data_IF_649608073209
#
_entry.id   IF_649608073209
#
_cell.length_a   1.000
_cell.length_b   1.000
_cell.length_c   1.000
_cell.angle_alpha   90.00
_cell.angle_beta   90.00
_cell.angle_gamma   90.00
#
_symmetry.space_group_name_H-M   'P 1'
#
loop_
_entity.id
_entity.type
_entity.pdbx_description
1 polymer ?
#
# COMPACT_ATOMS: atom_id res chain seq x y z
N UNK A 1 -33.15 -16.00 2.06
CA UNK A 1 -32.41 -15.84 0.54
C UNK A 1 -31.30 -14.90 0.87
N UNK A 2 -30.09 -14.77 1.38
CA UNK A 2 -28.96 -14.26 1.82
C UNK A 2 -28.07 -13.16 0.44
N UNK A 3 -28.79 -11.86 0.49
CA UNK A 3 -27.82 -10.96 -0.13
C UNK A 3 -26.88 -10.22 0.94
N UNK A 4 -25.82 -10.78 -0.15
CA UNK A 4 -24.34 -10.48 0.44
C UNK A 4 -24.05 -9.55 -0.60
N UNK A 5 -23.32 -8.44 -0.71
CA UNK A 5 -22.96 -7.98 -1.92
C UNK A 5 -22.64 -6.03 -1.28
N UNK A 6 -21.55 -5.37 -1.70
CA UNK A 6 -20.15 -5.61 -1.42
C UNK A 6 -19.65 -3.68 -1.08
N UNK A 7 -17.69 -4.06 -0.64
CA UNK A 7 -17.27 -3.59 -0.37
C UNK A 7 -16.05 -3.12 -1.21
N UNK A 8 -15.38 -1.87 -1.28
CA UNK A 8 -14.30 -1.35 -1.19
C UNK A 8 -13.05 -0.47 -1.74
N UNK A 9 -12.40 0.44 -1.31
CA UNK A 9 -11.95 1.26 -2.13
C UNK A 9 -10.28 1.08 -1.97
N UNK A 10 -9.36 0.05 -2.74
CA UNK A 10 -8.30 -0.91 -2.40
C UNK A 10 -7.00 0.26 -2.41
N UNK A 11 -6.50 0.00 -1.43
CA UNK A 11 -5.67 1.01 -1.27
C UNK A 11 -4.08 0.11 -0.08
N UNK A 12 -3.16 -0.12 -0.37
CA UNK A 12 -2.51 -1.31 -0.14
C UNK A 12 -1.19 -0.79 0.14
N UNK A 13 -0.74 -1.54 1.53
CA UNK A 13 1.04 -1.35 1.60
C UNK A 13 1.35 -3.07 1.20
N UNK A 14 1.41 -3.29 0.67
CA UNK A 14 2.48 -4.73 0.03
C UNK A 14 3.97 -4.64 -0.53
N UNK A 15 4.59 -5.41 0.26
CA UNK A 15 6.05 -5.76 -0.50
C UNK A 15 5.61 -7.33 -1.05
N UNK A 16 5.77 -7.09 -2.19
CA UNK A 16 5.99 -8.43 -2.93
C UNK A 16 7.88 -8.98 -3.54
N UNK A 17 8.16 -9.66 -3.09
CA UNK A 17 9.48 -10.89 -3.75
C UNK A 17 9.09 -11.19 -4.78
N UNK A 18 10.03 -10.76 -6.06
CA UNK A 18 9.87 -11.27 -7.33
C UNK A 18 10.89 -12.82 -7.42
N UNK A 19 10.10 -13.80 -7.69
CA UNK A 19 10.72 -15.22 -8.25
C UNK A 19 10.96 -16.15 -7.33
N UNK A 20 9.81 -17.14 -7.23
CA UNK A 20 10.85 -18.81 -7.06
C UNK A 20 11.72 -19.23 -6.50
N UNK A 21 11.49 -19.44 -5.20
CA UNK A 21 11.24 -20.54 -4.31
C UNK A 21 11.02 -20.19 -3.00
N UNK A 22 9.54 -20.41 -2.74
CA UNK A 22 9.08 -20.54 -2.07
C UNK A 22 9.28 -21.49 -0.61
N UNK A 23 10.53 -22.50 0.05
CA UNK A 23 10.41 -23.03 0.52
C UNK A 23 9.47 -22.83 1.73
N UNK A 24 8.15 -23.38 2.00
CA UNK A 24 7.11 -23.07 3.44
C UNK A 24 7.91 -23.26 4.74
N UNK A 25 7.40 -21.86 5.19
CA UNK A 25 7.84 -22.12 6.58
C UNK A 25 7.15 -23.00 7.70
N UNK A 26 7.85 -24.25 8.62
CA UNK A 26 6.97 -24.53 9.26
C UNK A 26 6.86 -23.79 10.32
N UNK A 27 5.43 -24.30 11.16
CA UNK A 27 5.01 -23.76 12.19
C UNK A 27 5.76 -24.38 12.95
N UNK A 28 6.44 -23.64 14.30
CA UNK A 28 6.62 -23.98 15.42
C UNK A 28 6.29 -22.94 16.35
N UNK A 29 5.53 -23.80 17.45
CA UNK A 29 4.64 -23.19 18.63
C UNK A 29 5.26 -22.10 19.81
N UNK A 30 4.87 -21.81 20.82
CA UNK A 30 5.25 -20.23 21.23
C UNK A 30 5.98 -20.88 22.64
N UNK A 31 6.65 -19.98 23.24
CA UNK A 31 7.00 -19.76 24.81
C UNK A 31 7.92 -18.57 24.91
N UNK A 32 6.94 -18.18 26.19
CA UNK A 32 7.48 -16.76 27.29
C UNK A 32 8.26 -15.41 26.34
N UNK A 33 8.33 -14.48 26.63
CA UNK A 33 9.18 -13.50 26.69
C UNK A 33 9.50 -12.98 27.75
N UNK A 34 10.48 -12.82 28.44
CA UNK A 34 11.09 -12.22 28.98
C UNK A 34 11.88 -10.55 28.59
N UNK A 35 11.56 -9.60 29.05
CA UNK A 35 12.12 -8.18 28.96
C UNK A 35 13.44 -8.22 28.62
N UNK A 36 13.71 -8.41 27.10
CA UNK A 36 14.54 -7.85 26.39
C UNK A 36 14.44 -6.73 24.86
N UNK A 37 14.36 -4.97 26.01
CA UNK A 37 14.11 -3.93 25.77
C UNK A 37 15.02 -3.52 24.71
N UNK A 38 16.23 -3.77 24.26
CA UNK A 38 17.16 -3.19 23.77
C UNK A 38 17.69 -4.54 23.05
N UNK A 39 17.34 -3.75 21.03
CA UNK A 39 18.22 -4.34 20.31
C UNK A 39 18.01 -6.09 19.82
N UNK A 40 16.76 -6.23 19.08
CA UNK A 40 16.77 -7.03 18.12
C UNK A 40 16.92 -6.51 16.83
N UNK A 41 17.82 -6.02 16.45
CA UNK A 41 17.75 -5.72 15.21
C UNK A 41 16.69 -6.77 14.13
N UNK A 42 16.03 -6.40 13.43
CA UNK A 42 15.24 -7.85 12.04
C UNK A 42 16.56 -7.91 11.10
N UNK A 43 17.19 -8.68 10.96
CA UNK A 43 18.08 -9.33 9.86
C UNK A 43 17.04 -9.68 8.49
N UNK A 44 18.17 -9.52 7.03
CA UNK A 44 16.95 -9.85 6.09
C UNK A 44 16.33 -11.24 5.94
N UNK A 45 15.93 -11.68 5.80
CA UNK A 45 15.23 -13.36 5.89
C UNK A 45 15.04 -14.02 4.65
N UNK A 46 15.10 -13.07 3.55
CA UNK A 46 15.09 -13.46 2.18
C UNK A 46 16.44 -13.34 1.54
N UNK A 47 16.81 -13.53 0.58
CA UNK A 47 18.11 -13.00 -0.19
C UNK A 47 17.27 -11.48 -0.56
N UNK A 48 18.86 -10.95 -0.36
CA UNK A 48 18.82 -9.14 -0.69
C UNK A 48 18.69 -8.83 -2.51
N UNK A 49 18.03 -7.96 -2.56
CA UNK A 49 17.69 -7.71 -3.81
C UNK A 49 17.74 -6.17 -3.77
N UNK A 50 17.23 -5.25 -5.31
CA UNK A 50 17.25 -4.26 -5.45
C UNK A 50 15.76 -3.97 -4.98
N UNK A 51 15.35 -3.03 -4.25
CA UNK A 51 13.68 -2.06 -4.13
C UNK A 51 13.44 -1.34 -4.27
N UNK A 52 12.67 -1.40 -5.13
CA UNK A 52 11.96 -0.42 -5.96
C UNK A 52 10.38 0.13 -5.19
N UNK A 53 10.50 1.85 -4.71
CA UNK A 53 9.60 1.60 -4.12
C UNK A 53 8.18 2.68 -4.91
N UNK A 54 6.93 2.53 -4.93
CA UNK A 54 5.87 3.01 -5.35
C UNK A 54 4.93 3.91 -4.94
N UNK A 55 4.97 4.88 -4.94
CA UNK A 55 3.65 5.50 -3.43
C UNK A 55 2.48 5.48 -3.98
N UNK A 56 1.78 6.04 -3.56
CA UNK A 56 0.46 6.52 -3.48
C UNK A 56 -0.02 7.56 -4.36
N UNK A 57 -1.53 7.61 -4.29
CA UNK A 57 -1.99 8.99 -4.91
C UNK A 57 -1.91 10.40 -3.93
N UNK A 58 -1.97 11.86 -4.51
CA UNK A 58 -1.63 13.09 -3.68
C UNK A 58 -0.08 13.36 -4.11
N UNK A 59 0.56 12.58 -5.24
CA UNK A 59 1.79 13.24 -5.80
C UNK A 59 1.23 13.77 -7.07
N UNK A 60 2.11 14.90 -6.93
CA UNK A 60 2.11 15.34 -8.57
C UNK A 60 3.33 15.65 -9.51
N UNK A 61 4.57 15.22 -8.83
CA UNK A 61 5.51 15.38 -9.69
C UNK A 61 5.79 14.09 -10.34
N UNK A 62 6.13 14.42 -11.37
CA UNK A 62 6.17 12.85 -12.30
C UNK A 62 8.01 13.42 -12.80
N UNK A 63 8.65 12.32 -12.69
CA UNK A 63 10.14 12.40 -13.00
C UNK A 63 10.26 11.12 -13.97
N UNK A 64 10.74 11.06 -14.95
CA UNK A 64 11.17 9.90 -15.91
C UNK A 64 11.74 8.87 -15.49
N UNK A 65 13.34 9.59 -14.76
CA UNK A 65 14.05 8.59 -14.00
C UNK A 65 14.11 7.96 -12.50
N UNK A 66 14.05 6.90 -12.42
CA UNK A 66 14.02 6.57 -11.27
C UNK A 66 15.10 7.19 -9.76
N UNK A 67 14.40 7.55 -8.94
CA UNK A 67 14.70 8.55 -7.92
C UNK A 67 15.59 7.90 -6.51
N UNK A 68 16.65 9.12 -6.12
CA UNK A 68 17.19 8.15 -4.85
C UNK A 68 16.70 8.33 -3.60
N UNK A 69 15.91 9.13 -3.76
CA UNK A 69 14.81 9.91 -2.56
C UNK A 69 13.65 10.13 -2.97
N UNK A 70 12.67 10.47 -1.80
CA UNK A 70 11.73 10.60 -2.33
C UNK A 70 11.20 11.55 -0.81
N UNK A 71 10.18 12.44 -1.19
CA UNK A 71 8.90 13.35 -0.51
C UNK A 71 7.87 12.74 0.04
N UNK A 72 7.45 11.60 -0.34
CA UNK A 72 6.49 10.72 0.20
C UNK A 72 7.24 9.76 1.23
N UNK A 73 8.19 8.86 0.87
CA UNK A 73 8.36 7.85 1.70
C UNK A 73 9.40 8.20 2.61
N UNK A 74 9.75 8.39 3.93
CA UNK A 74 10.36 8.43 4.89
C UNK A 74 11.97 8.02 4.47
N UNK A 75 13.36 8.05 4.97
CA UNK A 75 14.03 7.37 4.78
C UNK A 75 14.52 5.82 5.07
N UNK A 76 14.46 4.91 4.07
CA UNK A 76 14.16 3.43 4.49
C UNK A 76 15.67 2.93 4.24
N UNK A 77 16.76 3.70 3.86
CA UNK A 77 18.34 3.00 3.85
C UNK A 77 18.62 2.57 4.89
N UNK A 78 18.29 2.81 6.27
CA UNK A 78 18.44 2.24 7.29
C UNK A 78 17.72 1.08 8.23
N UNK A 79 16.90 0.67 6.92
CA UNK A 79 15.41 0.63 7.99
C UNK A 79 15.39 -0.61 7.14
N UNK A 80 15.70 -0.92 6.01
CA UNK A 80 15.57 -2.03 4.96
C UNK A 80 16.42 -3.44 4.54
N UNK A 81 16.66 -4.09 5.55
CA UNK A 81 18.09 -4.76 5.84
C UNK A 81 18.19 -5.45 4.12
N UNK A 82 16.53 -5.97 3.52
CA UNK A 82 16.73 -6.82 2.31
C UNK A 82 17.19 -6.25 0.93
N UNK A 83 17.29 -5.14 1.25
CA UNK A 83 17.61 -4.30 -0.27
C UNK A 83 18.72 -3.72 0.18
N UNK A 84 19.52 -4.28 -1.50
CA UNK A 84 20.69 -3.83 -1.76
C UNK A 84 20.35 -2.24 -2.50
N UNK A 85 20.17 -1.74 -2.64
CA UNK A 85 19.92 -0.71 -3.09
C UNK A 85 17.91 -0.11 -3.24
N UNK A 86 17.98 1.17 -2.85
CA UNK A 86 16.66 1.78 -2.73
C UNK A 86 16.42 2.53 -3.90
N UNK A 87 15.84 2.46 -4.88
CA UNK A 87 14.60 3.98 -5.88
C UNK A 87 13.45 3.84 -5.68
N UNK A 88 13.16 4.93 -5.88
CA UNK A 88 11.72 5.58 -6.00
C UNK A 88 11.01 5.93 -7.24
N UNK A 89 9.98 5.28 -7.41
CA UNK A 89 8.73 5.65 -8.52
C UNK A 89 8.19 7.39 -8.16
N UNK A 90 8.42 8.58 -9.04
CA UNK A 90 8.06 9.24 -9.16
C UNK A 90 6.68 10.00 -10.25
N UNK A 91 5.25 9.95 -9.83
CA UNK A 91 4.43 9.93 -10.87
C UNK A 91 3.45 11.10 -10.53
N UNK A 92 2.92 11.80 -11.67
CA UNK A 92 1.56 12.59 -11.05
C UNK A 92 0.61 11.58 -10.51
N UNK A 93 0.52 11.24 -9.83
CA UNK A 93 -0.84 10.32 -9.23
C UNK A 93 -1.74 11.19 -8.32
N UNK A 94 -2.08 12.59 -8.75
CA UNK A 94 -2.74 13.20 -7.93
C UNK A 94 -3.73 13.56 -9.14
N UNK A 95 -3.39 14.24 -10.54
CA UNK A 95 -4.07 14.63 -11.52
C UNK A 95 -4.63 13.19 -12.37
N UNK A 96 -3.64 12.08 -12.42
CA UNK A 96 -4.13 10.85 -13.42
C UNK A 96 -3.93 9.92 -12.42
N UNK A 97 -5.69 9.56 -12.64
CA UNK A 97 -5.60 8.06 -12.24
C UNK A 97 -5.21 6.35 -12.58
N UNK A 98 -5.21 5.63 -11.05
CA UNK A 98 -4.32 4.27 -11.27
C UNK A 98 -4.50 3.78 -12.51
N UNK A 99 -6.12 3.75 -13.13
CA UNK A 99 -6.51 2.82 -14.37
C UNK A 99 -5.82 3.14 -15.55
N UNK A 100 -4.86 4.34 -15.80
CA UNK A 100 -3.77 5.28 -16.63
C UNK A 100 -3.44 4.10 -17.09
N UNK A 101 -3.10 3.96 -18.70
CA UNK A 101 -1.99 3.23 -19.06
C UNK A 101 -0.36 3.72 -19.02
N UNK A 102 -0.01 4.47 -19.34
CA UNK A 102 0.92 5.78 -19.15
C UNK A 102 1.78 5.59 -18.06
N UNK A 103 0.51 5.79 -17.01
CA UNK A 103 0.88 5.53 -15.70
C UNK A 103 1.74 3.91 -15.40
N UNK A 104 0.71 3.20 -15.90
CA UNK A 104 0.47 1.82 -15.88
C UNK A 104 2.39 1.58 -15.92
N UNK A 105 1.83 1.37 -17.41
CA UNK A 105 3.95 1.21 -18.19
C UNK A 105 4.94 1.81 -17.93
N UNK A 106 4.59 2.76 -17.03
CA UNK A 106 5.87 3.90 -16.77
C UNK A 106 6.22 2.79 -15.59
N UNK A 107 5.54 2.45 -14.71
CA UNK A 107 5.69 1.28 -13.62
C UNK A 107 6.57 0.02 -14.08
N UNK A 108 5.60 -0.42 -15.23
CA UNK A 108 6.35 -1.78 -15.50
C UNK A 108 8.11 -1.41 -16.07
N UNK A 109 7.86 -0.70 -16.87
CA UNK A 109 9.14 0.07 -17.16
C UNK A 109 10.00 -0.21 -16.29
N UNK A 110 10.37 0.79 -15.11
CA UNK A 110 10.93 0.89 -14.20
C UNK A 110 10.92 -0.44 -13.23
N UNK A 111 10.01 -1.24 -12.81
CA UNK A 111 10.31 -2.23 -12.26
C UNK A 111 10.74 -3.66 -13.28
N UNK A 112 11.10 -3.59 -14.34
CA UNK A 112 11.89 -4.49 -15.19
C UNK A 112 13.16 -3.99 -15.26
N UNK A 113 13.24 -2.53 -14.91
CA UNK A 113 14.51 -1.96 -15.13
C UNK A 113 15.57 -2.05 -14.20
N UNK A 114 14.75 -2.09 -13.05
CA UNK A 114 16.05 -3.04 -11.54
C UNK A 114 16.79 -3.68 -11.25
N UNK A 115 16.51 -4.76 -12.26
CA UNK A 115 17.26 -6.12 -12.45
C UNK A 115 17.64 -6.56 -14.15
N UNK A 116 19.15 -6.55 -14.26
CA UNK A 116 19.01 -7.19 -15.45
C UNK A 116 18.72 -8.44 -15.99
N UNK A 117 17.81 -9.34 -14.83
CA UNK A 117 17.71 -10.50 -15.12
C UNK A 117 16.10 -10.80 -15.10
N UNK A 118 15.32 -9.48 -15.16
CA UNK A 118 14.37 -9.63 -16.12
C UNK A 118 14.37 -9.58 -17.40
N UNK A 119 13.04 -9.98 -17.58
CA UNK A 119 12.56 -10.65 -19.12
C UNK A 119 12.04 -9.65 -19.52
N UNK A 120 12.25 -8.79 -20.43
CA UNK A 120 11.41 -7.48 -20.52
C UNK A 120 10.40 -7.48 -22.09
N UNK A 121 11.07 -8.69 -23.19
CA UNK A 121 9.71 -9.31 -24.03
C UNK A 121 8.59 -9.83 -23.05
N UNK A 122 8.92 -10.57 -22.27
CA UNK A 122 7.54 -11.42 -21.54
C UNK A 122 6.95 -10.64 -20.24
N UNK A 123 7.84 -9.32 -20.02
CA UNK A 123 7.25 -8.95 -18.40
C UNK A 123 7.30 -9.90 -17.25
N UNK A 124 8.80 -9.75 -17.40
CA UNK A 124 8.78 -10.83 -16.19
C UNK A 124 9.46 -9.95 -15.34
N UNK A 125 9.11 -9.12 -14.19
CA UNK A 125 10.39 -9.07 -13.10
C UNK A 125 10.66 -9.62 -12.68
N UNK A 126 12.11 -9.64 -12.08
CA UNK A 126 13.08 -10.88 -11.53
C UNK A 126 13.59 -10.37 -10.34
N UNK A 127 14.28 -10.97 -9.08
CA UNK A 127 14.87 -10.19 -8.49
C UNK A 127 14.98 -8.98 -8.03
N UNK A 128 13.81 -8.46 -7.76
CA UNK A 128 13.48 -7.18 -7.01
C UNK A 128 12.61 -7.39 -6.26
N UNK A 129 12.65 -6.35 -5.21
CA UNK A 129 11.69 -6.43 -4.32
C UNK A 129 10.71 -5.35 -4.33
N UNK A 130 9.49 -5.64 -4.98
CA UNK A 130 8.35 -4.03 -5.13
C UNK A 130 7.91 -3.48 -3.91
N UNK A 131 7.63 -2.13 -3.51
CA UNK A 131 6.89 -2.04 -1.91
C UNK A 131 6.05 -1.00 -2.39
N UNK A 132 5.00 -1.08 -2.63
CA UNK A 132 3.56 -0.42 -2.73
C UNK A 132 3.27 0.76 -1.49
N UNK A 133 2.46 1.50 -2.07
CA UNK A 133 1.80 2.28 -0.65
C UNK A 133 0.47 2.77 -1.50
N UNK A 134 -0.74 2.57 -1.05
CA UNK A 134 -2.04 3.15 -0.90
C UNK A 134 -2.05 2.86 -2.71
N UNK A 135 -2.57 3.76 -3.60
CA UNK A 135 -2.79 3.57 -5.24
C UNK A 135 -1.96 3.49 -5.64
N UNK A 136 -0.82 3.06 -5.30
CA UNK A 136 1.22 2.68 -5.96
C UNK A 136 1.07 0.90 -6.06
N UNK A 137 -0.13 0.49 -5.25
CA UNK A 137 -0.11 -0.98 -5.03
C UNK A 137 -1.37 -1.55 -6.10
N UNK A 138 -2.35 -0.63 -6.60
CA UNK A 138 -3.36 -0.81 -7.76
C UNK A 138 -2.70 -0.27 -9.16
N UNK A 139 -1.58 0.11 -9.12
CA UNK A 139 -1.29 0.63 -10.73
C UNK A 139 -0.11 -0.77 -10.88
N UNK A 140 0.46 -1.45 -9.87
CA UNK A 140 1.34 -2.44 -10.38
C UNK A 140 0.57 -3.65 -10.05
N UNK A 141 -0.37 -3.65 -10.10
CA UNK A 141 -1.50 -4.83 -10.13
C UNK A 141 -2.90 -5.30 -11.31
N UNK A 142 -2.12 -4.76 -12.36
CA UNK A 142 -3.24 -4.50 -13.88
C UNK A 142 -2.17 -5.09 -14.65
N UNK A 143 -2.32 -6.22 -15.19
CA UNK A 143 -1.76 -7.11 -16.55
C UNK A 143 -2.82 -6.66 -17.71
N UNK A 144 -4.10 -6.35 -17.99
CA UNK A 144 -5.17 -5.67 -18.64
C UNK A 144 -5.74 -4.61 -18.67
N UNK A 145 -5.79 -4.25 -20.07
CA UNK A 145 -6.12 -2.47 -20.49
C UNK A 145 -7.27 -2.52 -20.26
N UNK A 146 -8.38 -1.36 -19.85
CA UNK A 146 -9.34 -0.67 -19.96
C UNK A 146 -9.49 0.80 -19.88
N UNK A 147 -10.50 0.63 -21.04
CA UNK A 147 -10.83 2.42 -21.56
C UNK A 147 -11.96 3.17 -21.29
N UNK A 148 -11.59 4.13 -21.31
CA UNK A 148 -13.09 4.59 -21.60
C UNK A 148 -14.03 5.57 -20.05
N UNK A 149 -14.10 6.96 -19.90
CA UNK A 149 -14.32 7.76 -19.14
C UNK A 149 -16.22 7.86 -18.86
N UNK A 150 -16.48 8.09 -17.86
CA UNK A 150 -17.06 9.53 -17.15
C UNK A 150 -18.67 9.37 -16.52
N UNK A 151 -18.87 10.12 -15.10
CA UNK A 151 -19.68 11.01 -14.52
C UNK A 151 -21.08 10.15 -14.25
N UNK A 152 -21.57 10.54 -12.64
CA UNK A 152 -21.80 11.57 -12.08
C UNK A 152 -21.83 11.73 -10.48
N UNK A 153 -21.69 12.63 -9.38
CA UNK A 153 -22.29 12.96 -8.40
C UNK A 153 -23.00 12.17 -7.01
N UNK A 154 -22.17 12.93 -5.92
CA UNK A 154 -22.77 12.67 -4.45
C UNK A 154 -22.23 14.16 -3.43
N UNK A 155 -22.63 14.74 -3.03
CA UNK A 155 -22.55 16.02 -1.91
C UNK A 155 -21.52 15.76 -0.65
N UNK A 156 -21.67 14.38 0.19
CA UNK A 156 -21.11 13.92 1.31
C UNK A 156 -19.31 14.08 1.40
N UNK A 157 -18.81 13.64 0.27
CA UNK A 157 -17.22 13.38 0.32
C UNK A 157 -16.85 15.16 -0.52
N UNK A 158 -17.49 15.71 -0.88
CA UNK A 158 -17.13 17.93 -1.40
C UNK A 158 -17.17 18.37 -0.24
N UNK A 159 -17.33 18.17 0.79
CA UNK A 159 -17.22 18.55 2.57
C UNK A 159 -16.04 18.41 2.68
N UNK A 160 -15.69 16.69 3.13
CA UNK A 160 -14.20 16.81 3.69
C UNK A 160 -13.45 17.16 2.90
N UNK A 161 -12.73 16.95 1.39
CA UNK A 161 -12.21 17.53 0.60
C UNK A 161 -11.83 19.08 0.49
N UNK A 162 -13.20 19.99 0.88
CA UNK A 162 -13.16 21.33 0.69
C UNK A 162 -12.09 21.96 2.51
N UNK A 163 -12.25 21.11 3.29
CA UNK A 163 -11.82 21.45 4.57
C UNK A 163 -10.42 21.15 4.46
N UNK A 164 -9.84 20.43 3.34
CA UNK A 164 -8.45 20.47 2.92
C UNK A 164 -7.70 20.95 2.17
N UNK A 165 -8.79 21.69 1.39
CA UNK A 165 -8.29 22.39 0.01
C UNK A 165 -8.11 21.65 -0.95
N UNK A 166 -8.27 20.67 -1.16
CA UNK A 166 -8.56 19.52 -2.30
C UNK A 166 -9.67 19.55 -2.92
N UNK A 167 -9.82 20.08 -3.40
CA UNK A 167 -11.31 20.18 -4.42
C UNK A 167 -10.90 21.43 -5.28
N UNK A 168 -11.18 21.37 -6.74
CA UNK A 168 -12.15 20.04 -7.41
C UNK A 168 -11.40 18.23 -7.32
N UNK A 169 -11.62 17.48 -6.99
CA UNK A 169 -11.08 16.57 -6.85
C UNK A 169 -10.88 15.96 -7.80
N UNK A 170 -9.34 15.99 -7.98
CA UNK A 170 -8.77 15.45 -9.18
C UNK A 170 -8.96 13.90 -9.35
N UNK A 171 -8.46 13.75 -10.69
CA UNK A 171 -8.70 12.60 -11.85
C UNK A 171 -8.24 10.84 -10.82
N UNK A 172 -6.96 11.54 -9.96
CA UNK A 172 -6.28 10.28 -9.52
C UNK A 172 -7.12 9.78 -8.03
N UNK A 173 -7.35 10.94 -7.16
CA UNK A 173 -8.88 10.80 -5.96
C UNK A 173 -10.26 10.04 -6.73
N UNK A 174 -10.26 10.62 -7.87
CA UNK A 174 -11.60 10.16 -8.39
C UNK A 174 -11.41 8.79 -8.74
N UNK A 175 -10.29 8.02 -9.43
CA UNK A 175 -10.07 7.08 -9.78
C UNK A 175 -10.02 5.76 -8.61
N UNK A 176 -9.83 6.48 -7.46
CA UNK A 176 -10.46 5.60 -6.35
C UNK A 176 -11.44 5.31 -5.57
N UNK A 177 -12.68 5.57 -6.57
CA UNK A 177 -14.02 5.00 -6.41
C UNK A 177 -14.08 4.20 -5.37
N UNK A 178 -15.33 3.93 -4.42
CA UNK A 178 -15.74 2.52 -3.71
C UNK A 178 -16.14 1.94 -5.23
N UNK A 179 -15.34 0.51 -4.68
CA UNK A 179 -15.70 -0.54 -5.47
C UNK A 179 -17.44 -1.10 -5.14
N UNK A 180 -18.55 -1.26 -6.36
CA UNK A 180 -19.87 -1.13 -6.16
C UNK A 180 -20.53 0.15 -5.57
N UNK A 181 -19.71 1.57 -5.45
CA UNK A 181 -20.20 2.45 -5.05
C UNK A 181 -20.89 3.31 -6.36
N UNK A 182 -21.72 4.57 -5.82
CA UNK A 182 -22.07 5.24 -6.52
C UNK A 182 -21.13 6.01 -7.30
N UNK A 183 -19.87 6.38 -7.31
CA UNK A 183 -18.87 6.54 -8.36
C UNK A 183 -18.22 6.19 -8.87
N UNK A 184 -18.50 4.49 -8.84
CA UNK A 184 -17.43 3.30 -9.31
C UNK A 184 -18.89 2.98 -11.18
N UNK A 185 -17.28 2.48 -11.62
CA UNK A 185 -18.52 2.11 -13.05
C UNK A 185 -18.11 0.87 -12.56
N UNK A 186 -18.62 -0.11 -13.66
CA UNK A 186 -18.45 -1.76 -13.82
C UNK A 186 -17.06 -1.95 -14.22
N UNK A 187 -16.57 -0.87 -15.15
CA UNK A 187 -14.96 -1.21 -15.30
C UNK A 187 -13.72 -1.28 -14.44
N UNK A 188 -14.27 -0.27 -13.45
CA UNK A 188 -13.76 0.08 -12.43
C UNK A 188 -14.10 -0.71 -11.10
N UNK A 189 -14.84 -1.80 -11.48
CA UNK A 189 -15.24 -2.69 -10.31
C UNK A 189 -14.67 -4.27 -10.69
N UNK A 190 -14.39 -4.27 -12.09
CA UNK A 190 -13.58 -4.93 -12.75
C UNK A 190 -11.98 -5.17 -12.44
N UNK A 191 -11.25 -3.64 -12.82
CA UNK A 191 -10.23 -3.59 -12.34
C UNK A 191 -9.87 -3.71 -10.90
N UNK A 192 -10.53 -3.49 -9.94
CA UNK A 192 -10.66 -3.54 -8.88
C UNK A 192 -10.48 -5.01 -8.41
N UNK A 193 -11.79 -6.27 -9.09
CA UNK A 193 -10.92 -7.69 -9.00
C UNK A 193 -9.88 -7.94 -9.81
N UNK A 194 -9.73 -7.49 -10.80
CA UNK A 194 -8.14 -8.09 -11.33
C UNK A 194 -7.36 -7.47 -9.91
N UNK A 195 -6.97 -6.47 -9.60
CA UNK A 195 -5.91 -5.72 -9.00
C UNK A 195 -6.07 -6.94 -7.75
N UNK A 196 -7.31 -7.91 -7.40
CA UNK A 196 -7.41 -8.35 -6.20
C UNK A 196 -6.97 -10.04 -6.31
N UNK A 197 -6.84 -10.05 -7.55
CA UNK A 197 -6.60 -11.70 -7.76
C UNK A 197 -5.00 -11.80 -7.85
N UNK A 198 -4.58 -10.50 -8.24
CA UNK A 198 -3.11 -10.34 -8.48
C UNK A 198 -2.26 -10.38 -6.70
N UNK A 199 -2.63 -8.73 -6.54
CA UNK A 199 -2.26 -8.84 -5.11
C UNK A 199 -2.66 -10.59 -4.57
N UNK A 200 -3.84 -10.77 -4.02
CA UNK A 200 -3.47 -12.07 -3.33
C UNK A 200 -2.91 -13.33 -3.53
N UNK A 201 -2.15 -13.36 -4.91
CA UNK A 201 -1.44 -14.47 -5.04
C UNK A 201 0.05 -13.93 -5.15
N UNK A 202 0.46 -12.58 -5.12
CA UNK A 202 1.82 -12.32 -5.43
C UNK A 202 2.67 -11.79 -4.23
N UNK A 203 1.28 -11.24 -3.35
CA UNK A 203 1.89 -10.30 -1.96
C UNK A 203 2.46 -11.76 -0.93
N UNK A 204 3.80 -11.30 -0.33
CA UNK A 204 4.37 -12.03 0.47
C UNK A 204 4.02 -11.06 1.93
N UNK A 205 4.02 -9.87 2.27
CA UNK A 205 3.75 -9.29 3.16
C UNK A 205 2.60 -8.19 3.22
N UNK A 206 1.89 -7.49 3.71
CA UNK A 206 1.28 -6.62 4.12
C UNK A 206 1.02 -6.19 5.34
N UNK A 207 1.03 -4.44 5.20
CA UNK A 207 0.42 -3.64 6.75
C UNK A 207 -0.50 -3.40 6.30
N UNK A 208 -1.86 -3.32 6.98
CA UNK A 208 -3.23 -3.26 7.36
C UNK A 208 -3.34 -2.63 8.34
N UNK A 209 -4.06 -1.19 8.44
CA UNK A 209 -4.39 -1.00 10.26
C UNK A 209 -5.80 -1.16 10.06
N UNK A 210 -6.09 -1.28 11.07
CA UNK A 210 -7.63 -1.23 11.58
C UNK A 210 -7.99 0.16 12.24
N UNK A 211 -6.90 1.19 12.26
CA UNK A 211 -7.62 2.13 13.60
C UNK A 211 -6.62 3.44 12.69
N UNK A 212 -6.90 4.71 13.12
CA UNK A 212 -6.44 5.80 12.36
C UNK A 212 -6.30 6.78 13.28
N UNK A 213 -5.79 6.08 14.40
CA UNK A 213 -5.43 6.95 16.06
C UNK A 213 -3.86 7.13 15.60
N UNK A 214 -3.01 6.43 14.80
CA UNK A 214 -1.81 6.96 14.51
C UNK A 214 -0.72 6.90 15.82
N UNK A 215 0.65 7.19 14.70
CA UNK A 215 1.41 8.21 16.01
C UNK A 215 1.02 9.16 16.30
N UNK A 216 2.22 9.97 17.52
CA UNK A 216 2.12 10.99 18.11
C UNK A 216 2.82 11.98 17.18
N UNK A 217 1.98 12.53 16.13
CA UNK A 217 2.05 13.70 15.11
C UNK A 217 1.07 14.76 14.86
N UNK A 218 1.75 15.82 13.71
CA UNK A 218 0.47 16.52 13.65
C UNK A 218 -0.79 15.66 12.22
N UNK A 219 0.12 14.50 11.92
CA UNK A 219 -0.66 13.60 10.96
C UNK A 219 -1.81 12.65 11.57
N UNK A 220 -1.85 12.92 13.04
CA UNK A 220 -2.85 12.14 13.37
C UNK A 220 -4.69 13.11 13.68
N UNK A 221 -4.41 14.40 13.78
CA UNK A 221 -5.46 15.37 13.87
C UNK A 221 -6.48 15.39 12.35
N UNK A 222 -5.39 15.44 10.94
CA UNK A 222 -5.51 15.47 9.90
C UNK A 222 -6.18 14.11 9.47
N UNK A 223 -5.56 12.68 9.58
CA UNK A 223 -6.48 11.27 9.17
C UNK A 223 -7.59 11.30 10.41
N UNK A 224 -7.44 11.73 11.51
CA UNK A 224 -8.94 11.61 12.45
C UNK A 224 -10.50 12.36 11.95
N UNK A 225 -10.07 13.86 11.72
CA UNK A 225 -10.54 14.47 10.93
C UNK A 225 -11.23 14.22 9.42
N UNK A 226 -10.52 12.89 8.38
CA UNK A 226 -10.91 12.60 7.31
C UNK A 226 -11.69 11.61 7.72
N UNK A 227 -11.07 10.14 8.72
CA UNK A 227 -11.83 9.34 8.77
C UNK A 227 -13.22 9.55 9.55
N UNK A 228 -13.86 10.55 10.10
CA UNK A 228 -14.76 11.28 10.77
C UNK A 228 -15.58 11.75 9.49
N UNK A 229 -15.23 12.40 8.80
CA UNK A 229 -16.09 12.93 7.64
C UNK A 229 -16.04 11.85 6.47
N UNK A 230 -15.29 10.96 6.21
CA UNK A 230 -14.92 9.96 5.01
C UNK A 230 -16.05 9.39 4.80
N UNK A 231 -16.90 9.50 5.95
CA UNK A 231 -18.14 8.43 5.57
C UNK A 231 -17.92 6.54 5.01
N UNK A 232 -16.62 6.19 5.66
CA UNK A 232 -16.20 4.96 5.62
C UNK A 232 -17.02 4.02 5.96
N UNK A 233 -17.19 2.97 4.72
CA UNK A 233 -18.21 1.64 5.43
C UNK A 233 -18.13 1.10 6.94
N UNK A 234 -16.57 1.30 6.93
CA UNK A 234 -16.39 0.53 8.11
C UNK A 234 -15.62 1.86 9.23
N UNK A 235 -15.71 1.21 10.83
CA UNK A 235 -14.44 1.78 11.59
C UNK A 235 -13.20 1.62 11.67
N UNK A 236 -12.51 0.42 11.37
CA UNK A 236 -11.98 0.06 10.92
C UNK A 236 -11.10 0.37 9.79
N UNK A 237 -10.65 1.57 9.84
CA UNK A 237 -9.49 2.41 9.11
C UNK A 237 -8.54 3.03 9.36
N UNK A 238 -7.38 3.40 8.30
CA UNK A 238 -6.28 4.29 8.36
C UNK A 238 -6.57 5.97 8.04
N UNK A 239 -7.56 6.38 8.15
CA UNK A 239 -8.12 7.48 8.05
C UNK A 239 -8.68 7.76 6.71
N UNK A 240 -8.11 6.94 6.04
CA UNK A 240 -8.25 6.84 4.25
C UNK A 240 -8.52 5.23 3.82
N UNK A 241 -8.39 4.69 3.73
CA UNK A 241 -8.52 3.58 3.63
C UNK A 241 -8.82 2.66 4.50
N UNK A 242 -9.77 1.45 4.25
CA UNK A 242 -10.40 0.27 5.39
C UNK A 242 -9.62 -0.52 5.80
N UNK A 243 -9.30 -1.62 6.77
CA UNK A 243 -8.67 -2.32 6.51
C UNK A 243 -8.71 -3.91 5.50
N UNK A 244 -10.41 -3.84 5.36
CA UNK A 244 -11.05 -4.76 4.78
C UNK A 244 -10.62 -4.29 3.34
N UNK A 245 -10.48 -2.73 2.54
CA UNK A 245 -9.87 -2.80 1.51
C UNK A 245 -8.30 -3.02 1.47
N UNK A 246 -7.65 -2.49 2.37
CA UNK A 246 -5.68 -3.07 2.08
C UNK A 246 -5.50 -4.55 2.11
N UNK A 247 -6.63 -5.47 2.88
CA UNK A 247 -6.47 -6.55 2.70
C UNK A 247 -6.41 -7.70 1.22
N UNK A 248 -7.07 -6.77 0.32
CA UNK A 248 -7.17 -7.37 -1.11
C UNK A 248 -7.64 -8.81 -0.74
N UNK A 249 -8.43 -9.28 -0.55
CA UNK A 249 -8.87 -10.67 0.00
C UNK A 249 -8.27 -11.59 0.48
N UNK A 250 -7.21 -11.08 1.24
CA UNK A 250 -6.30 -12.06 2.08
C UNK A 250 -6.90 -12.33 3.39
N UNK A 251 -6.98 -13.86 3.94
CA UNK A 251 -7.53 -13.87 4.96
C UNK A 251 -7.55 -12.89 6.19
N UNK A 252 -8.59 -12.45 7.40
CA UNK A 252 -8.01 -12.06 8.66
C UNK A 252 -7.45 -12.74 9.80
N UNK A 253 -7.15 -14.12 9.73
CA UNK A 253 -6.50 -15.01 10.03
C UNK A 253 -5.19 -14.50 9.83
N UNK A 254 -4.51 -14.23 8.61
CA UNK A 254 -3.12 -14.35 8.98
C UNK A 254 -2.71 -13.05 9.52
N UNK A 255 -3.28 -12.10 9.82
CA UNK A 255 -3.34 -10.52 10.51
C UNK A 255 -2.59 -10.83 11.42
N UNK A 256 -1.94 -10.29 12.13
CA UNK A 256 -1.09 -10.17 13.60
C UNK A 256 -0.76 -9.06 13.96
N UNK A 257 -1.09 -8.56 15.32
CA UNK A 257 -0.59 -6.99 15.63
C UNK A 257 0.82 -7.16 16.07
N UNK A 258 1.65 -8.04 16.03
CA UNK A 258 3.01 -8.34 15.92
C UNK A 258 3.80 -7.85 15.07
N UNK A 259 4.37 -6.89 15.10
CA UNK A 259 5.29 -6.04 14.20
C UNK A 259 6.76 -6.89 13.67
N UNK A 260 6.77 -8.13 14.20
CA UNK A 260 7.87 -9.10 12.91
C UNK A 260 6.39 -9.98 12.31
N UNK A 261 5.18 -9.94 12.32
CA UNK A 261 4.37 -10.60 11.58
C UNK A 261 4.70 -10.32 9.93
N UNK A 262 4.64 -11.06 8.73
CA UNK A 262 4.24 -11.17 7.06
C UNK A 262 3.18 -9.94 7.27
N UNK A 263 2.13 -10.50 7.52
CA UNK A 263 0.76 -9.46 7.41
C UNK A 263 0.27 -8.90 8.77
N UNK A 264 0.46 -7.52 9.07
CA UNK A 264 0.51 -6.81 10.10
C UNK A 264 -0.86 -6.09 10.36
N UNK A 265 -1.55 -6.03 10.98
CA UNK A 265 -2.86 -5.07 11.56
C UNK A 265 -2.09 -4.17 12.38
N UNK A 266 -2.12 -2.80 12.02
CA UNK A 266 -1.91 -1.92 12.53
C UNK A 266 -2.74 -0.99 12.80
N UNK A 267 -2.50 -0.11 14.25
CA UNK A 267 -3.11 0.97 14.35
C UNK A 267 -2.25 2.26 13.78
N UNK A 268 -1.73 2.76 12.84
CA UNK A 268 -1.24 3.64 12.33
C UNK A 268 -1.97 4.22 11.30
N UNK A 269 -2.05 5.26 11.28
CA UNK A 269 -2.88 6.11 10.35
C UNK A 269 -2.51 5.87 8.77
N UNK A 270 -2.80 6.47 8.07
CA UNK A 270 -2.32 6.40 6.68
C UNK A 270 -0.95 7.06 6.24
N UNK A 271 -0.83 8.42 6.93
CA UNK A 271 0.52 8.84 6.54
C UNK A 271 1.87 8.06 7.63
N UNK A 272 1.71 7.49 8.65
CA UNK A 272 2.55 6.97 9.57
C UNK A 272 3.16 5.47 8.58
N UNK A 273 2.26 4.61 7.81
CA UNK A 273 2.73 4.03 7.30
C UNK A 273 3.63 4.32 6.28
N UNK A 274 3.84 5.63 5.57
CA UNK A 274 4.56 5.99 5.23
C UNK A 274 6.20 6.47 5.65
N UNK A 275 6.28 5.76 6.74
CA UNK A 275 7.52 5.98 7.36
C UNK A 275 8.10 7.02 7.61
N UNK A 276 7.64 8.31 7.32
CA UNK A 276 8.28 9.80 8.03
C UNK A 276 8.60 9.67 9.56
N UNK A 277 7.55 8.96 9.99
CA UNK A 277 7.69 9.21 11.61
C UNK A 277 8.70 7.99 12.03
N UNK A 278 8.99 8.05 13.67
CA UNK A 278 10.10 6.96 14.11
C UNK A 278 8.13 6.19 14.55
N UNK A 279 8.36 5.24 14.77
CA UNK A 279 7.59 4.21 15.20
C UNK A 279 7.63 4.38 17.51
N UNK A 280 5.98 4.14 17.35
CA UNK A 280 5.83 3.74 19.16
C UNK A 280 7.30 3.23 19.66
N UNK A 281 7.24 3.55 21.05
CA UNK A 281 8.01 2.71 21.73
C UNK A 281 7.44 1.69 22.46
N UNK A 282 6.32 1.82 22.89
CA UNK A 282 5.69 0.91 23.37
C UNK A 282 4.59 -0.14 22.54
N UNK A 283 3.32 0.50 21.90
CA UNK A 283 2.69 -0.27 21.40
C UNK A 283 3.05 -1.53 20.00
N UNK A 284 3.34 -2.12 20.10
CA UNK A 284 3.43 -3.05 19.08
C UNK A 284 2.69 -2.77 17.86
N UNK A 285 1.12 -2.19 17.60
CA UNK A 285 0.40 -2.01 16.68
C UNK A 285 0.73 -0.21 15.88
N UNK A 286 1.93 0.09 16.54
CA UNK A 286 2.33 1.55 15.80
C UNK A 286 3.78 1.26 15.58
N UNK A 287 4.21 0.57 15.16
CA UNK A 287 5.53 0.13 14.66
C UNK A 287 5.92 -0.01 13.52
N UNK A 288 5.55 0.83 12.10
CA UNK A 288 5.58 0.46 10.76
C UNK A 288 6.94 0.33 10.02
N UNK A 289 8.17 0.89 11.00
CA UNK A 289 9.26 0.63 10.48
C UNK A 289 9.89 -0.43 11.02
N UNK A 290 9.79 -0.99 12.12
CA UNK A 290 9.80 -2.15 12.71
C UNK A 290 9.18 -3.46 12.06
N UNK A 291 8.12 -3.47 11.46
CA UNK A 291 7.40 -4.26 10.44
C UNK A 291 8.11 -4.20 8.94
N UNK A 292 8.43 -3.09 8.53
CA UNK A 292 9.38 -3.27 7.46
C UNK A 292 10.71 -3.70 7.34
N UNK A 293 11.61 -3.81 8.85
CA UNK A 293 12.61 -4.23 8.84
C UNK A 293 12.64 -5.81 8.85
N UNK A 294 11.12 -6.36 9.83
CA UNK A 294 11.24 -7.83 10.26
C UNK A 294 10.43 -8.76 9.28
N UNK A 295 9.65 -7.95 8.20
CA UNK A 295 8.74 -8.65 7.20
C UNK A 295 9.49 -9.79 6.19
N UNK A 296 10.91 -8.99 5.77
CA UNK A 296 11.57 -10.23 4.38
C UNK A 296 12.45 -10.55 4.70
#
# INVERSE_FOLDING_TARGET
MRLQIPTLALALFAATTSANNLQTPSHRGLKAESLDFLSYKCECKSKIRKCLFIHGELHSKHHDDLQDKSDYFGDMKHHAPCCSSIKYVSLDTETVGWTDEDLQETVCKHALSMSDKSDEEKKVIKDTILVTHSMGALILAVDTALNVCSNEKSRSFQAAMLLLGKCPVKAGLKSLAYMGGHYSSKELDTAYEDAQDVYSKYVTAAMCSNSFQGLISGDQIEYAGLATFAGHKSKKNDGFVTFESCRGGLDTEKFDDDPTSAFYVSKCNHADTKFKHKDDLLMNSKKPKRWFECAL
#
